data_IF_532564131249
#
_entry.id   IF_532564131249
#
_cell.length_a   1.000
_cell.length_b   1.000
_cell.length_c   1.000
_cell.angle_alpha   90.00
_cell.angle_beta   90.00
_cell.angle_gamma   90.00
#
_symmetry.space_group_name_H-M   'P 1'
#
loop_
_entity.id
_entity.type
_entity.pdbx_description
1 polymer ?
#
# COMPACT_ATOMS: atom_id res chain seq x y z
N UNK A 1 -4.93 16.93 -8.08
CA UNK A 1 -4.28 16.73 -8.02
C UNK A 1 -3.68 15.65 -9.18
N UNK A 2 -2.79 15.12 -9.16
CA UNK A 2 -2.28 14.27 -10.33
C UNK A 2 -2.63 12.76 -9.68
N UNK A 3 -3.16 11.61 -10.74
CA UNK A 3 -3.41 10.32 -10.21
C UNK A 3 -2.30 9.64 -9.63
N UNK A 4 -0.84 9.99 -9.46
CA UNK A 4 0.39 9.62 -9.01
C UNK A 4 -0.20 10.28 -7.68
N UNK A 5 -0.19 11.39 -7.05
CA UNK A 5 -0.23 12.02 -6.07
C UNK A 5 -1.57 11.33 -5.27
N UNK A 6 -2.45 11.05 -5.77
CA UNK A 6 -3.59 9.88 -5.25
C UNK A 6 -3.10 9.14 -4.95
N UNK A 7 -2.77 8.38 -5.99
CA UNK A 7 -1.82 6.91 -5.56
C UNK A 7 -0.83 6.99 -4.50
N UNK A 8 -0.10 7.96 -4.38
CA UNK A 8 1.33 8.14 -3.55
C UNK A 8 0.26 8.32 -1.71
N UNK A 9 -0.52 9.03 -1.51
CA UNK A 9 -2.00 9.55 -0.54
C UNK A 9 -2.12 8.00 0.37
N UNK A 10 -3.25 7.09 -1.14
CA UNK A 10 -3.48 5.81 -0.61
C UNK A 10 -2.43 5.24 0.12
N UNK A 11 -1.46 4.84 -0.86
CA UNK A 11 -0.12 3.77 0.01
C UNK A 11 0.12 4.49 1.22
N UNK A 12 0.19 5.83 1.65
CA UNK A 12 0.59 6.78 3.07
C UNK A 12 -0.46 5.85 3.88
N UNK A 13 -1.66 6.12 3.45
CA UNK A 13 -2.73 5.79 4.69
C UNK A 13 -2.92 4.44 4.74
N UNK A 14 -2.80 3.48 3.80
CA UNK A 14 -2.33 2.25 3.81
C UNK A 14 -1.57 1.70 4.61
N UNK A 15 -0.86 1.78 4.41
CA UNK A 15 0.39 2.06 5.32
C UNK A 15 0.71 1.81 7.09
N UNK A 16 -0.06 3.47 7.14
CA UNK A 16 -0.23 3.88 8.77
C UNK A 16 -1.37 3.22 8.96
N UNK A 17 -2.45 2.88 8.77
CA UNK A 17 -3.47 1.24 8.97
C UNK A 17 -3.03 0.21 9.32
N UNK A 18 -2.39 -0.17 8.19
CA UNK A 18 -1.29 -1.41 8.28
C UNK A 18 -0.53 -1.80 9.84
N UNK A 19 0.47 -0.45 10.14
CA UNK A 19 0.96 -0.23 11.34
C UNK A 19 0.17 -0.11 12.67
N UNK A 20 -0.83 0.45 12.44
CA UNK A 20 -2.01 1.07 13.55
C UNK A 20 -2.71 -0.38 13.73
N UNK A 21 -2.68 -1.39 12.72
CA UNK A 21 -3.68 -2.57 13.15
C UNK A 21 -2.48 -3.67 13.60
N UNK A 22 -1.25 -3.44 12.84
CA UNK A 22 -0.34 -5.12 13.56
C UNK A 22 -0.19 -4.21 15.31
N UNK A 23 0.02 -2.80 15.47
CA UNK A 23 -0.09 -2.46 17.04
C UNK A 23 -1.37 -2.97 17.47
N UNK A 24 -2.21 -2.36 17.38
CA UNK A 24 -3.76 -3.50 18.26
C UNK A 24 -3.96 -4.87 18.16
N UNK A 25 -3.11 -5.43 17.05
CA UNK A 25 -3.08 -7.57 17.32
C UNK A 25 -1.36 -7.73 17.84
N UNK A 26 -1.11 -6.67 18.67
CA UNK A 26 0.28 -7.03 19.78
C UNK A 26 1.44 -7.70 18.76
N UNK A 27 1.68 -7.64 17.55
CA UNK A 27 2.47 -7.60 16.56
C UNK A 27 2.65 -8.56 15.55
N UNK A 28 1.07 -9.73 15.92
CA UNK A 28 0.82 -10.66 15.46
C UNK A 28 0.90 -10.73 13.42
N UNK A 29 1.86 -10.60 13.08
CA UNK A 29 1.59 -10.74 11.75
C UNK A 29 1.00 -11.45 10.55
N UNK A 30 0.69 -12.64 11.87
CA UNK A 30 0.08 -14.02 10.67
C UNK A 30 -1.67 -13.39 11.00
N UNK A 31 -2.47 -12.96 12.19
CA UNK A 31 -3.39 -12.32 12.39
C UNK A 31 -4.13 -11.93 11.22
N UNK A 32 -5.17 -12.92 10.30
CA UNK A 32 -5.77 -12.62 9.26
C UNK A 32 -6.03 -11.47 8.86
N UNK A 33 -6.50 -9.98 9.50
CA UNK A 33 -6.98 -9.09 9.57
C UNK A 33 -5.50 -8.83 9.15
N UNK A 34 -4.49 -8.28 9.27
CA UNK A 34 -2.88 -8.01 9.24
C UNK A 34 -2.35 -8.27 8.25
N UNK A 35 -3.01 -9.57 7.90
CA UNK A 35 -2.58 -10.31 5.99
C UNK A 35 -2.88 -9.58 4.93
N UNK A 36 -4.74 -9.69 5.24
CA UNK A 36 -5.56 -9.15 4.46
C UNK A 36 -5.37 -7.86 4.46
N UNK A 37 -4.62 -6.25 5.18
CA UNK A 37 -4.21 -5.56 5.29
C UNK A 37 -2.93 -5.12 3.98
N UNK A 38 -1.91 -6.06 4.98
CA UNK A 38 -0.74 -6.24 4.10
C UNK A 38 -0.96 -6.28 2.46
N UNK A 39 -2.19 -7.90 2.23
CA UNK A 39 -2.34 -7.59 0.68
C UNK A 39 -2.67 -6.13 0.01
N UNK A 40 -3.88 -5.74 0.70
CA UNK A 40 -4.41 -4.61 0.05
C UNK A 40 -3.04 -3.67 0.08
N UNK A 41 -2.14 -3.04 0.23
CA UNK A 41 -0.97 -1.95 0.76
C UNK A 41 -0.28 -2.97 -0.50
N UNK A 42 -0.33 -3.89 -0.63
CA UNK A 42 0.65 -4.57 -1.70
C UNK A 42 0.37 -4.29 -2.76
N UNK A 43 -1.62 -4.63 -3.14
CA UNK A 43 -1.78 -3.85 -4.31
C UNK A 43 -1.28 -3.11 -4.95
N UNK A 44 -1.48 -1.29 -3.75
CA UNK A 44 -1.22 -0.32 -4.27
C UNK A 44 -0.08 0.01 -4.55
N UNK A 45 0.66 -0.64 -4.04
CA UNK A 45 2.40 -0.60 -4.24
C UNK A 45 2.64 -1.33 -5.79
N UNK A 46 2.06 -2.27 -6.10
CA UNK A 46 2.39 -2.70 -7.26
C UNK A 46 1.34 -2.18 -8.64
N UNK A 47 0.53 -1.05 -8.11
CA UNK A 47 -0.08 -0.55 -8.90
C UNK A 47 0.82 1.07 -9.61
N UNK A 48 1.09 1.31 -8.26
CA UNK A 48 2.86 2.42 -8.30
C UNK A 48 3.37 2.14 -9.06
N UNK A 49 3.63 0.68 -9.32
CA UNK A 49 4.95 0.52 -9.90
C UNK A 49 4.92 0.31 -11.20
N UNK A 50 3.77 -0.15 -11.67
CA UNK A 50 3.10 -0.15 -13.16
C UNK A 50 3.03 1.18 -13.44
N UNK A 51 2.45 2.19 -12.90
CA UNK A 51 2.30 3.20 -13.67
C UNK A 51 3.76 3.93 -13.67
N UNK A 52 4.89 4.03 -12.77
CA UNK A 52 5.97 4.52 -12.83
C UNK A 52 7.18 3.42 -14.35
N UNK A 53 6.70 1.97 -14.11
CA UNK A 53 7.34 1.88 -15.42
C UNK A 53 6.51 1.67 -16.75
N UNK A 54 5.44 2.16 -16.51
CA UNK A 54 4.70 2.83 -18.37
C UNK A 54 5.30 4.07 -18.64
N UNK A 55 5.60 4.94 -17.53
CA UNK A 55 5.91 6.54 -17.49
C UNK A 55 7.75 6.19 -18.14
N UNK A 56 7.85 5.42 -17.67
CA UNK A 56 9.53 5.21 -17.77
C UNK A 56 9.77 4.87 -19.27
N UNK A 57 8.83 3.52 -19.92
CA UNK A 57 9.21 3.09 -21.06
C UNK A 57 8.37 3.43 -22.01
N UNK A 58 7.96 4.95 -21.85
CA UNK A 58 7.13 5.76 -22.69
C UNK A 58 8.67 6.72 -22.97
N UNK A 59 9.37 7.26 -22.83
CA UNK A 59 10.90 7.08 -23.17
C UNK A 59 12.04 6.83 -23.81
#
# INVERSE_FOLDING_TARGET
>A
MSELEDLLKDIDILRKQLNELINKKQGDLVDPEVVTASKVLNAALNQYNKFIDEKLKKK
#
